data_IF_915075568435
#
_entry.id   IF_915075568435
#
_cell.length_a   1.000
_cell.length_b   1.000
_cell.length_c   1.000
_cell.angle_alpha   90.00
_cell.angle_beta   90.00
_cell.angle_gamma   90.00
#
_symmetry.space_group_name_H-M   'P 1'
#
loop_
_entity.id
_entity.type
_entity.pdbx_description
1 polymer ?
#
# COMPACT_ATOMS: atom_id res chain seq x y z
N UNK A 1 -45.65 62.31 45.97
CA UNK A 1 -44.22 62.37 46.00
C UNK A 1 -44.01 60.88 46.84
N UNK A 2 -43.40 60.08 46.38
CA UNK A 2 -42.64 59.02 46.68
C UNK A 2 -43.28 57.75 47.59
N UNK A 3 -43.82 56.66 47.02
CA UNK A 3 -43.80 55.72 47.37
C UNK A 3 -43.01 54.51 46.77
N UNK A 4 -42.07 53.87 47.39
CA UNK A 4 -41.11 52.88 46.77
C UNK A 4 -42.08 51.49 46.90
N UNK A 5 -41.92 50.83 45.86
CA UNK A 5 -42.81 50.00 45.36
C UNK A 5 -41.22 47.80 45.57
N UNK A 6 -41.76 47.30 46.21
CA UNK A 6 -40.48 46.27 46.44
C UNK A 6 -41.02 45.59 45.25
N UNK A 7 -40.36 44.87 44.63
CA UNK A 7 -40.43 44.25 43.58
C UNK A 7 -39.60 42.64 43.34
N UNK A 8 -40.24 41.55 44.45
CA UNK A 8 -39.90 40.11 44.47
C UNK A 8 -40.17 40.14 42.92
N UNK A 9 -38.52 39.38 42.59
CA UNK A 9 -38.33 38.43 41.14
C UNK A 9 -38.00 37.38 41.71
N UNK A 10 -38.61 36.20 41.95
CA UNK A 10 -38.66 35.18 41.40
C UNK A 10 -37.52 34.83 40.78
N UNK A 11 -36.61 34.25 40.87
CA UNK A 11 -34.89 33.83 39.92
C UNK A 11 -35.36 32.47 40.08
N UNK A 12 -35.87 31.81 39.25
CA UNK A 12 -35.90 30.37 39.08
C UNK A 12 -34.98 30.05 37.50
N UNK A 13 -33.81 30.08 37.66
CA UNK A 13 -32.69 29.75 36.83
C UNK A 13 -33.04 28.51 36.29
N UNK A 14 -33.02 28.38 35.62
CA UNK A 14 -33.23 27.12 34.48
C UNK A 14 -32.10 27.36 34.21
N UNK A 15 -30.90 26.42 34.52
CA UNK A 15 -29.83 26.13 33.86
C UNK A 15 -30.39 24.89 32.96
N UNK A 16 -30.10 25.48 31.57
CA UNK A 16 -29.94 24.65 30.46
C UNK A 16 -28.77 23.85 30.54
N UNK A 17 -29.05 22.70 30.66
CA UNK A 17 -28.04 21.29 31.25
C UNK A 17 -27.73 21.05 30.21
N UNK A 18 -26.84 21.99 29.26
CA UNK A 18 -25.86 21.44 28.18
C UNK A 18 -25.64 20.16 27.72
N UNK A 19 -26.55 19.25 27.50
CA UNK A 19 -26.34 17.76 26.95
C UNK A 19 -24.61 17.55 26.65
N UNK A 20 -23.93 17.01 27.29
CA UNK A 20 -22.61 16.62 27.23
C UNK A 20 -22.69 16.16 25.87
N UNK A 21 -21.59 16.42 24.63
CA UNK A 21 -21.64 15.56 23.83
C UNK A 21 -21.60 13.82 23.84
N UNK A 22 -21.75 13.26 23.18
CA UNK A 22 -21.49 12.03 23.46
C UNK A 22 -20.14 11.94 23.10
N UNK A 23 -19.03 11.28 24.20
CA UNK A 23 -17.63 11.17 23.70
C UNK A 23 -17.32 9.84 22.36
N UNK A 24 -16.30 10.61 21.45
CA UNK A 24 -16.04 10.34 20.08
C UNK A 24 -15.62 9.25 20.31
N UNK A 25 -16.21 7.81 19.83
CA UNK A 25 -15.78 6.29 19.65
C UNK A 25 -15.33 5.68 18.42
N UNK A 26 -14.56 5.00 18.19
CA UNK A 26 -14.54 4.37 16.79
C UNK A 26 -15.46 3.45 16.63
N UNK A 27 -16.46 4.00 15.47
CA UNK A 27 -17.85 3.18 15.02
C UNK A 27 -16.99 1.65 14.66
N UNK A 28 -16.24 1.84 13.56
CA UNK A 28 -15.56 1.11 12.97
C UNK A 28 -14.08 0.73 12.47
N UNK A 29 -13.68 -0.50 12.46
CA UNK A 29 -12.35 -0.50 11.99
C UNK A 29 -12.41 -1.78 11.04
N UNK A 30 -11.85 -1.36 9.91
CA UNK A 30 -11.48 -1.74 8.34
C UNK A 30 -9.93 -2.56 8.17
N UNK A 31 -9.29 -3.70 8.14
CA UNK A 31 -8.31 -3.59 7.91
C UNK A 31 -8.50 -3.60 6.45
N UNK A 32 -7.51 -3.28 5.46
CA UNK A 32 -7.39 -3.26 4.08
C UNK A 32 -6.15 -4.42 3.99
N UNK A 33 -6.55 -5.71 3.71
CA UNK A 33 -5.43 -6.65 3.06
C UNK A 33 -5.01 -6.59 1.69
N UNK A 34 -4.22 -7.10 1.37
CA UNK A 34 -3.71 -7.22 0.23
C UNK A 34 -4.22 -8.28 -0.66
N UNK A 35 -5.05 -7.93 -1.80
CA UNK A 35 -5.70 -9.05 -2.80
C UNK A 35 -5.02 -9.56 -4.30
N UNK A 36 -4.40 -8.36 -5.02
CA UNK A 36 -3.78 -8.20 -5.88
C UNK A 36 -2.19 -7.48 -6.18
N UNK A 37 -1.64 -7.52 -6.27
CA UNK A 37 -0.75 -6.76 -6.44
C UNK A 37 0.25 -6.87 -8.19
N UNK A 38 -0.08 -5.47 -8.92
CA UNK A 38 0.75 -6.19 -10.51
C UNK A 38 2.61 -5.69 -9.97
N UNK A 39 3.26 -6.65 -10.31
CA UNK A 39 4.41 -6.23 -10.01
C UNK A 39 5.18 -7.24 -11.51
N UNK A 40 4.53 -8.71 -11.65
CA UNK A 40 4.88 -9.38 -12.86
C UNK A 40 4.04 -9.92 -13.72
N UNK A 41 2.54 -9.69 -13.38
CA UNK A 41 1.80 -10.25 -14.38
C UNK A 41 0.77 -9.29 -14.85
N UNK A 42 1.01 -8.79 -15.67
CA UNK A 42 -0.08 -8.07 -17.08
C UNK A 42 0.42 -7.09 -17.53
N UNK A 43 0.30 -6.79 -18.71
CA UNK A 43 0.75 -5.51 -19.54
C UNK A 43 -0.43 -4.45 -19.51
N UNK A 44 0.18 -3.20 -18.74
CA UNK A 44 -0.53 -2.58 -18.74
C UNK A 44 -0.40 -1.37 -20.27
N UNK A 45 -1.30 -1.54 -20.79
CA UNK A 45 -1.25 -0.82 -22.45
C UNK A 45 -1.45 0.93 -21.73
N UNK A 46 -0.46 1.60 -22.77
CA UNK A 46 -0.68 2.69 -22.91
C UNK A 46 -1.18 3.18 -24.13
N UNK A 47 -2.43 3.73 -24.03
CA UNK A 47 -2.97 4.32 -25.55
C UNK A 47 -2.20 5.83 -25.72
N UNK A 48 -1.48 5.83 -26.50
CA UNK A 48 -0.82 6.98 -26.93
C UNK A 48 -1.96 8.03 -27.54
N UNK A 49 -1.86 9.14 -26.90
CA UNK A 49 -3.38 10.19 -27.57
C UNK A 49 -4.24 10.27 -26.41
N UNK A 50 -4.60 9.35 -25.68
CA UNK A 50 -5.78 9.65 -24.67
C UNK A 50 -5.46 9.85 -22.97
N UNK A 51 -4.62 10.69 -22.40
CA UNK A 51 -4.20 10.73 -21.38
C UNK A 51 -4.82 9.90 -20.41
N UNK A 52 -4.96 8.70 -20.75
CA UNK A 52 -5.34 7.31 -20.02
C UNK A 52 -4.73 6.33 -19.79
N UNK A 53 -4.61 5.51 -18.70
CA UNK A 53 -3.63 4.10 -18.53
C UNK A 53 -4.72 3.76 -17.67
N UNK A 54 -4.77 1.97 -18.45
CA UNK A 54 -6.07 1.05 -17.71
C UNK A 54 -4.86 -0.14 -17.51
N UNK A 55 -5.51 -1.15 -16.38
CA UNK A 55 -5.22 -2.17 -16.48
C UNK A 55 -5.72 -3.89 -15.82
N UNK A 56 -5.96 -5.14 -15.91
CA UNK A 56 -7.00 -5.38 -15.67
C UNK A 56 -6.46 -6.39 -14.68
N UNK A 57 -7.06 -6.90 -13.36
CA UNK A 57 -6.67 -7.74 -12.65
C UNK A 57 -7.96 -8.75 -12.45
N UNK A 58 -7.56 -9.68 -11.27
CA UNK A 58 -8.43 -10.79 -11.13
C UNK A 58 -8.63 -10.93 -9.74
N UNK A 59 -9.83 -10.37 -8.76
CA UNK A 59 -9.73 -10.93 -7.37
C UNK A 59 -9.85 -11.56 -7.00
N UNK A 60 -8.99 -11.93 -6.07
CA UNK A 60 -9.35 -13.31 -5.23
C UNK A 60 -10.64 -13.20 -3.93
N UNK A 61 -11.14 -12.32 -3.57
CA UNK A 61 -12.33 -11.81 -2.92
C UNK A 61 -13.64 -11.23 -3.60
N UNK A 62 -14.29 -11.00 -2.94
CA UNK A 62 -15.85 -10.30 -3.53
C UNK A 62 -15.83 -9.09 -3.08
N UNK A 63 -14.84 -8.22 -2.88
CA UNK A 63 -14.98 -7.13 -2.49
C UNK A 63 -13.73 -6.27 -2.57
N UNK A 64 -13.40 -5.34 -3.38
CA UNK A 64 -12.01 -4.35 -3.19
C UNK A 64 -12.96 -2.99 -2.37
N UNK A 65 -11.92 -3.06 -1.20
CA UNK A 65 -11.82 -1.85 -0.61
C UNK A 65 -11.18 -0.42 -1.11
N UNK A 66 -9.93 -0.98 -1.49
CA UNK A 66 -9.28 0.57 -2.00
C UNK A 66 -8.02 -0.04 -3.03
N UNK A 67 -7.84 0.50 -3.64
CA UNK A 67 -6.89 0.80 -4.96
C UNK A 67 -5.51 1.31 -4.36
N UNK A 68 -4.37 1.26 -4.24
CA UNK A 68 -3.51 1.60 -4.56
C UNK A 68 -2.97 1.81 -5.80
N UNK A 69 -2.40 3.07 -6.04
CA UNK A 69 -1.47 2.84 -7.26
C UNK A 69 -0.11 4.22 -7.01
N UNK A 70 0.64 4.35 -8.31
CA UNK A 70 1.99 4.78 -8.28
C UNK A 70 2.16 6.25 -9.37
N UNK A 71 1.55 7.45 -9.41
CA UNK A 71 1.05 8.26 -10.03
C UNK A 71 2.37 9.47 -9.56
N UNK A 72 2.83 9.30 -11.01
CA UNK A 72 3.89 11.25 -10.69
C UNK A 72 3.85 12.16 -11.23
N UNK A 73 3.80 13.43 -10.68
CA UNK A 73 3.38 15.10 -11.72
C UNK A 73 5.15 14.84 -12.11
N UNK A 74 4.72 15.73 -13.27
CA UNK A 74 5.87 16.01 -13.82
C UNK A 74 6.82 16.97 -13.53
N UNK A 75 7.82 17.22 -12.94
CA UNK A 75 8.67 18.09 -12.25
C UNK A 75 8.84 19.49 -13.15
N UNK A 76 9.21 21.18 -12.99
CA UNK A 76 9.03 21.84 -13.74
C UNK A 76 10.92 21.87 -14.70
N UNK A 77 11.67 21.38 -13.77
CA UNK A 77 13.28 21.14 -14.19
C UNK A 77 13.27 20.52 -15.74
N UNK A 78 12.58 20.07 -16.50
CA UNK A 78 13.08 20.00 -17.63
C UNK A 78 12.31 20.63 -18.43
N UNK A 79 13.05 21.21 -19.38
CA UNK A 79 13.15 22.59 -20.00
C UNK A 79 11.99 22.93 -21.08
N UNK A 80 11.08 21.83 -21.51
CA UNK A 80 10.08 21.85 -22.42
C UNK A 80 8.58 21.69 -21.59
N UNK A 81 8.30 21.39 -20.74
CA UNK A 81 6.99 20.70 -19.33
C UNK A 81 6.40 22.19 -18.93
N UNK A 82 5.61 22.88 -19.47
CA UNK A 82 4.83 23.93 -18.75
C UNK A 82 4.68 23.31 -17.51
N UNK A 83 4.64 24.36 -16.51
CA UNK A 83 4.04 23.79 -15.30
C UNK A 83 2.61 23.73 -15.07
N UNK A 84 1.73 22.97 -15.24
CA UNK A 84 0.61 23.21 -15.09
C UNK A 84 0.31 23.25 -13.54
N UNK A 85 -0.33 24.02 -13.03
CA UNK A 85 -0.51 24.46 -11.75
C UNK A 85 -2.22 24.07 -11.21
N UNK A 86 -2.79 23.94 -12.04
CA UNK A 86 -4.43 23.59 -12.20
C UNK A 86 -4.73 22.29 -11.52
N UNK A 87 -5.85 21.82 -11.31
CA UNK A 87 -6.04 20.62 -10.66
C UNK A 87 -6.08 19.74 -11.71
N UNK A 88 -5.40 18.18 -11.25
CA UNK A 88 -5.45 17.09 -12.63
C UNK A 88 -6.41 16.59 -13.07
N UNK A 89 -7.61 16.95 -12.14
CA UNK A 89 -9.28 15.92 -12.37
C UNK A 89 -8.73 14.59 -12.35
N UNK A 90 -8.35 13.70 -11.82
CA UNK A 90 -7.56 12.46 -11.99
C UNK A 90 -9.29 11.64 -11.93
N UNK A 91 -9.39 10.96 -12.89
CA UNK A 91 -10.73 9.99 -12.76
C UNK A 91 -10.15 8.68 -13.07
N UNK A 92 -10.92 7.97 -11.92
CA UNK A 92 -10.44 6.68 -11.88
C UNK A 92 -12.06 5.84 -11.87
N UNK A 93 -12.06 5.03 -12.94
CA UNK A 93 -12.99 4.21 -13.85
C UNK A 93 -12.74 2.71 -13.37
N UNK A 94 -13.79 1.80 -13.00
CA UNK A 94 -13.79 -0.23 -13.04
C UNK A 94 -14.93 -0.40 -13.82
N UNK A 95 -14.58 -1.39 -14.59
CA UNK A 95 -15.44 -2.51 -15.32
C UNK A 95 -14.83 -3.58 -15.11
N UNK A 96 -16.42 -4.59 -15.16
CA UNK A 96 -16.14 -6.44 -15.08
C UNK A 96 -15.50 -6.50 -16.57
N UNK A 97 -14.85 -7.16 -16.67
CA UNK A 97 -14.20 -7.37 -18.08
C UNK A 97 -15.49 -8.26 -18.33
N UNK A 98 -15.48 -7.83 -19.98
CA UNK A 98 -16.46 -8.41 -21.11
C UNK A 98 -15.63 -9.18 -21.69
N UNK A 99 -15.93 -10.06 -22.82
CA UNK A 99 -15.55 -10.80 -24.04
C UNK A 99 -14.41 -10.11 -24.49
N UNK A 100 -14.52 -8.98 -24.89
CA UNK A 100 -13.52 -8.14 -25.49
C UNK A 100 -13.49 -6.86 -24.81
N UNK A 101 -11.92 -5.93 -25.22
CA UNK A 101 -12.02 -4.71 -24.40
C UNK A 101 -13.25 -3.44 -25.21
N UNK A 102 -13.53 -3.78 -26.20
CA UNK A 102 -14.47 -2.61 -26.61
C UNK A 102 -16.01 -2.79 -26.05
N UNK A 103 -16.05 -4.51 -26.13
CA UNK A 103 -17.95 -4.94 -25.09
C UNK A 103 -17.26 -4.21 -23.69
N UNK A 104 -16.04 -4.24 -23.28
CA UNK A 104 -15.91 -3.37 -21.95
C UNK A 104 -16.20 -2.12 -21.43
N UNK A 105 -15.64 -1.48 -22.38
CA UNK A 105 -15.61 -0.05 -22.55
C UNK A 105 -17.07 0.46 -22.93
N UNK A 106 -17.58 -0.06 -24.08
CA UNK A 106 -19.13 -0.14 -24.17
C UNK A 106 -19.87 -0.14 -22.95
N UNK A 107 -19.69 -0.88 -22.28
CA UNK A 107 -20.31 -0.79 -20.90
C UNK A 107 -20.32 -0.45 -19.80
N UNK A 108 -21.23 0.19 -18.99
CA UNK A 108 -21.08 1.25 -17.85
C UNK A 108 -20.27 0.65 -16.86
N UNK A 109 -19.28 1.60 -16.23
CA UNK A 109 -18.08 1.14 -15.29
C UNK A 109 -19.30 1.06 -14.12
N UNK A 110 -18.10 -0.32 -12.97
CA UNK A 110 -19.35 -0.17 -11.57
C UNK A 110 -18.90 0.71 -10.93
N UNK A 111 -17.95 1.51 -11.42
CA UNK A 111 -17.54 2.57 -10.30
C UNK A 111 -16.58 3.70 -11.21
N UNK A 112 -16.71 5.16 -10.81
CA UNK A 112 -16.62 6.17 -12.01
C UNK A 112 -15.99 7.65 -10.35
N UNK A 113 -14.89 7.37 -10.21
CA UNK A 113 -14.89 9.15 -9.27
C UNK A 113 -13.61 9.71 -9.92
N UNK A 114 -13.64 11.18 -9.81
CA UNK A 114 -12.94 12.05 -10.41
C UNK A 114 -12.40 12.61 -8.65
N UNK A 115 -10.97 12.56 -8.21
CA UNK A 115 -10.01 13.08 -7.43
C UNK A 115 -9.74 14.74 -7.64
N UNK A 116 -10.59 15.37 -6.90
CA UNK A 116 -10.01 17.00 -7.16
C UNK A 116 -8.81 17.40 -6.47
N UNK A 117 -9.14 16.40 -5.03
CA UNK A 117 -8.02 16.95 -3.89
C UNK A 117 -6.68 16.74 -4.51
N UNK A 118 -5.96 18.14 -4.52
CA UNK A 118 -4.55 18.20 -4.86
C UNK A 118 -3.53 17.34 -4.08
N UNK A 119 -2.31 16.37 -4.58
CA UNK A 119 -1.66 15.61 -3.72
C UNK A 119 -0.40 16.87 -3.33
N UNK A 120 -0.53 17.39 -2.50
CA UNK A 120 0.39 17.46 -2.13
C UNK A 120 1.07 16.54 -1.37
N UNK A 121 2.49 16.19 -1.84
CA UNK A 121 3.53 14.80 -1.00
C UNK A 121 3.44 13.51 -0.88
N UNK A 122 2.40 13.00 -2.15
CA UNK A 122 2.22 11.48 -1.86
C UNK A 122 2.76 10.51 -2.96
N UNK A 123 3.94 9.62 -2.97
CA UNK A 123 4.41 8.39 -3.12
C UNK A 123 3.96 7.45 -3.76
N UNK A 124 2.86 7.39 -2.67
CA UNK A 124 1.56 6.33 -2.84
C UNK A 124 0.17 7.12 -2.89
N UNK A 125 -0.96 6.81 -4.16
CA UNK A 125 -2.13 6.84 -3.87
C UNK A 125 -2.72 5.78 -3.35
N UNK A 126 -3.86 6.03 -2.31
CA UNK A 126 -4.99 4.94 -2.19
C UNK A 126 -6.41 5.59 -2.23
N UNK A 127 -6.88 4.87 -3.30
CA UNK A 127 -8.25 5.33 -4.13
C UNK A 127 -9.42 4.22 -2.99
N UNK A 128 -10.36 5.72 -2.24
CA UNK A 128 -11.40 4.15 -2.01
C UNK A 128 -12.05 3.61 -2.95
N UNK A 129 -12.67 2.53 -2.97
CA UNK A 129 -13.41 1.66 -4.43
C UNK A 129 -14.85 1.38 -3.30
N UNK A 130 -14.40 0.65 -2.94
CA UNK A 130 -15.90 0.33 -2.19
C UNK A 130 -17.02 -0.68 -3.22
N UNK A 131 -15.70 -1.28 -4.04
CA UNK A 131 -16.76 -2.00 -5.10
C UNK A 131 -17.26 -3.21 -4.60
N UNK A 132 -18.04 -4.19 -4.81
CA UNK A 132 -18.25 -5.41 -5.00
C UNK A 132 -18.06 -6.67 -5.89
N UNK A 133 -16.82 -7.36 -5.95
CA UNK A 133 -16.66 -8.23 -6.95
C UNK A 133 -16.46 -9.65 -7.06
N UNK A 134 -16.37 -10.22 -8.09
CA UNK A 134 -16.82 -11.88 -8.48
C UNK A 134 -14.86 -12.82 -8.28
N UNK A 135 -14.66 -13.45 -7.25
CA UNK A 135 -13.24 -14.15 -7.47
C UNK A 135 -13.19 -14.73 -8.64
N UNK A 136 -11.99 -14.64 -9.58
CA UNK A 136 -12.23 -14.94 -10.56
C UNK A 136 -12.57 -14.61 -11.90
N UNK A 137 -13.14 -13.57 -11.70
CA UNK A 137 -13.91 -12.61 -12.74
C UNK A 137 -12.51 -11.58 -12.89
N UNK A 138 -12.10 -11.64 -14.34
CA UNK A 138 -11.34 -10.37 -14.55
C UNK A 138 -11.92 -8.82 -14.26
N UNK A 139 -11.64 -8.32 -14.31
CA UNK A 139 -11.94 -5.94 -13.64
C UNK A 139 -10.67 -5.46 -14.77
N UNK A 140 -11.14 -4.34 -15.04
CA UNK A 140 -10.63 -3.37 -15.91
C UNK A 140 -10.32 -2.00 -14.95
N UNK A 141 -9.61 -1.26 -14.20
CA UNK A 141 -9.71 -0.21 -14.18
C UNK A 141 -8.82 0.75 -15.18
N UNK A 142 -8.96 2.12 -15.35
CA UNK A 142 -8.61 3.02 -15.56
C UNK A 142 -8.39 3.98 -14.77
N UNK A 143 -7.24 5.29 -15.01
CA UNK A 143 -6.83 6.55 -14.42
C UNK A 143 -6.49 7.31 -16.01
N UNK A 144 -7.37 8.28 -15.68
CA UNK A 144 -7.65 9.28 -16.44
C UNK A 144 -7.28 10.52 -16.46
N UNK A 145 -6.46 11.91 -16.70
CA UNK A 145 -6.23 12.89 -16.70
C UNK A 145 -6.40 13.81 -17.64
N UNK A 146 -8.43 13.76 -17.99
CA UNK A 146 -8.54 14.52 -19.12
C UNK A 146 -8.03 16.26 -19.47
N UNK A 147 -7.82 16.78 -18.09
CA UNK A 147 -7.66 18.02 -18.08
C UNK A 147 -6.27 18.74 -17.49
N UNK A 148 -5.26 17.70 -17.46
CA UNK A 148 -4.18 17.88 -17.73
C UNK A 148 -3.68 18.11 -18.97
N UNK A 149 -2.49 19.13 -19.37
CA UNK A 149 -2.07 19.69 -20.82
C UNK A 149 -0.89 18.14 -20.88
N UNK A 150 -0.67 18.35 -22.25
CA UNK A 150 0.20 16.97 -22.50
C UNK A 150 1.66 17.38 -21.43
N UNK A 151 1.87 16.24 -21.78
CA UNK A 151 3.28 16.18 -20.60
C UNK A 151 3.65 16.62 -19.01
N UNK A 152 1.97 16.86 -18.76
CA UNK A 152 2.20 17.38 -17.32
C UNK A 152 2.24 16.08 -16.13
N UNK A 153 1.50 14.76 -15.96
CA UNK A 153 1.79 13.27 -15.82
C UNK A 153 2.66 12.87 -16.03
N UNK A 154 3.67 12.26 -15.21
CA UNK A 154 4.08 10.57 -15.87
C UNK A 154 4.05 9.16 -14.63
N UNK A 155 3.40 8.55 -14.96
CA UNK A 155 2.81 7.40 -14.28
C UNK A 155 4.60 7.05 -13.86
N UNK A 156 4.72 6.51 -12.46
CA UNK A 156 6.05 5.98 -12.49
C UNK A 156 6.23 4.94 -13.23
N UNK A 157 7.65 5.23 -13.65
CA UNK A 157 8.45 4.06 -14.80
C UNK A 157 9.87 3.62 -13.73
N UNK A 158 9.88 2.55 -13.38
CA UNK A 158 11.40 1.97 -13.27
C UNK A 158 12.19 1.34 -14.82
N UNK A 159 12.27 2.10 -15.58
CA UNK A 159 13.76 1.68 -16.13
C UNK A 159 14.72 2.18 -14.99
N UNK A 160 15.02 1.75 -14.02
CA UNK A 160 16.05 2.26 -12.91
C UNK A 160 17.00 1.19 -12.46
N UNK A 161 17.53 0.26 -13.20
CA UNK A 161 18.16 -0.54 -12.56
C UNK A 161 18.40 -1.41 -13.78
N UNK A 162 19.62 -2.65 -13.90
CA UNK A 162 20.24 -3.68 -14.97
C UNK A 162 19.12 -4.93 -14.46
N UNK A 163 18.22 -5.04 -13.90
CA UNK A 163 17.26 -6.10 -13.29
C UNK A 163 15.70 -6.50 -14.15
N UNK A 164 15.87 -6.07 -15.54
CA UNK A 164 14.77 -7.23 -16.24
C UNK A 164 15.38 -7.52 -17.44
N UNK A 165 15.48 -8.36 -18.06
CA UNK A 165 15.81 -8.91 -19.55
C UNK A 165 14.33 -8.36 -19.90
N UNK A 166 14.68 -7.33 -20.94
CA UNK A 166 13.46 -6.63 -22.22
C UNK A 166 12.87 -8.02 -22.88
N UNK A 167 11.42 -8.47 -22.49
CA UNK A 167 10.77 -8.96 -23.23
C UNK A 167 10.10 -8.10 -24.14
N UNK A 168 10.52 -8.62 -25.56
CA UNK A 168 9.62 -7.91 -26.74
C UNK A 168 8.36 -8.42 -26.65
N UNK A 169 7.63 -7.63 -27.83
CA UNK A 169 6.21 -7.50 -28.30
C UNK A 169 5.54 -6.68 -29.04
N UNK A 170 4.71 -6.92 -30.14
CA UNK A 170 3.85 -5.90 -31.07
C UNK A 170 3.00 -5.63 -31.00
N UNK A 171 2.65 -4.14 -31.29
CA UNK A 171 1.36 -3.32 -31.80
C UNK A 171 1.70 -3.29 -33.10
N UNK A 172 0.32 -3.83 -34.03
CA UNK A 172 0.40 -2.83 -35.18
C UNK A 172 1.72 -2.94 -36.50
N UNK A 173 2.53 -3.82 -36.05
CA UNK A 173 3.53 -4.39 -36.73
C UNK A 173 5.17 -3.44 -36.39
N UNK A 174 4.56 -2.69 -35.73
CA UNK A 174 6.06 -1.49 -34.80
C UNK A 174 6.50 -2.29 -33.28
N UNK A 175 7.68 -2.01 -33.37
CA UNK A 175 8.59 -2.41 -32.10
C UNK A 175 8.71 -1.36 -31.48
N UNK A 176 8.20 -1.22 -29.99
CA UNK A 176 8.01 -0.79 -28.91
C UNK A 176 7.95 -0.82 -27.63
N UNK A 177 9.13 -1.57 -26.79
CA UNK A 177 9.45 -0.94 -25.71
C UNK A 177 8.66 -2.16 -24.40
N UNK A 178 9.25 -1.86 -23.28
CA UNK A 178 8.23 -2.75 -22.23
C UNK A 178 8.07 -1.73 -20.98
N UNK A 179 6.74 -1.13 -20.35
CA UNK A 179 6.73 -0.75 -19.38
C UNK A 179 5.43 -1.48 -18.52
N UNK A 180 5.76 -1.36 -16.75
CA UNK A 180 4.62 -1.89 -15.56
C UNK A 180 3.94 -0.45 -14.83
N UNK A 181 2.76 -0.59 -14.88
CA UNK A 181 1.58 0.77 -13.60
C UNK A 181 2.35 -0.06 -11.88
N UNK A 182 2.53 0.28 -11.11
CA UNK A 182 2.46 -0.29 -10.11
C UNK A 182 1.32 -0.09 -9.30
N UNK A 183 0.31 -1.34 -9.16
CA UNK A 183 -1.08 -1.11 -8.25
C UNK A 183 -0.82 -2.12 -7.46
N UNK A 184 -1.72 -1.98 -6.66
CA UNK A 184 -2.07 -3.03 -5.18
C UNK A 184 -3.72 -2.82 -5.26
N UNK A 185 -4.54 -4.11 -5.27
CA UNK A 185 -5.79 -4.18 -5.09
C UNK A 185 -6.08 -4.84 -3.61
N UNK A 186 -7.37 -4.37 -2.79
CA UNK A 186 -7.42 -4.38 -1.74
C UNK A 186 -8.54 -4.90 -1.04
N UNK A 187 -8.63 -5.77 -0.02
CA UNK A 187 -10.37 -6.29 0.31
C UNK A 187 -10.21 -6.14 1.84
N UNK A 188 -11.52 -5.55 2.28
CA UNK A 188 -11.37 -5.05 3.44
C UNK A 188 -12.21 -6.44 4.57
N UNK A 189 -11.06 -6.13 5.53
CA UNK A 189 -11.91 -7.03 6.79
C UNK A 189 -12.04 -6.32 7.73
N UNK A 190 -13.36 -6.50 8.25
CA UNK A 190 -13.95 -5.77 9.47
C UNK A 190 -13.65 -6.59 10.95
N UNK A 191 -12.96 -5.58 11.64
CA UNK A 191 -12.48 -5.93 12.94
C UNK A 191 -13.13 -5.20 14.34
N UNK A 192 -13.70 -6.17 15.27
CA UNK A 192 -14.84 -5.87 16.04
C UNK A 192 -13.84 -5.17 17.55
N UNK A 193 -14.33 -4.65 18.12
CA UNK A 193 -13.56 -3.83 19.28
C UNK A 193 -13.61 -5.33 20.50
N UNK A 194 -12.38 -5.48 20.93
CA UNK A 194 -12.14 -6.65 22.11
C UNK A 194 -12.24 -8.26 21.62
N UNK A 195 -12.64 -8.46 20.24
CA UNK A 195 -12.94 -9.40 19.82
C UNK A 195 -11.63 -9.89 18.70
N UNK A 196 -11.05 -11.17 18.35
CA UNK A 196 -9.89 -11.60 18.18
C UNK A 196 -10.23 -11.79 16.49
N UNK A 197 -9.99 -11.14 15.80
CA UNK A 197 -10.33 -11.55 14.17
C UNK A 197 -9.18 -12.12 13.25
N UNK A 198 -9.22 -13.08 13.35
CA UNK A 198 -8.14 -14.30 12.13
C UNK A 198 -8.60 -13.18 10.93
N UNK A 199 -7.65 -13.59 10.11
CA UNK A 199 -7.31 -12.91 8.90
C UNK A 199 -6.48 -13.39 7.62
N UNK A 200 -7.15 -13.80 6.48
CA UNK A 200 -6.34 -14.47 5.82
C UNK A 200 -5.50 -13.92 4.82
N UNK A 201 -5.16 -12.64 5.09
CA UNK A 201 -3.98 -11.74 4.16
C UNK A 201 -3.40 -10.16 4.63
N UNK A 202 -2.11 -10.00 4.32
CA UNK A 202 -1.34 -9.15 4.87
C UNK A 202 -1.99 -7.71 5.21
N UNK A 203 -2.82 -7.19 6.51
CA UNK A 203 -3.25 -5.89 6.39
C UNK A 203 -1.99 -4.79 6.30
N UNK A 204 -2.33 -3.47 5.13
CA UNK A 204 -1.39 -2.61 4.88
C UNK A 204 -1.82 -1.44 5.37
N UNK A 205 -3.12 -1.59 5.79
CA UNK A 205 -3.76 -0.18 5.87
C UNK A 205 -4.76 -0.63 6.77
N UNK A 206 -5.16 0.22 8.12
CA UNK A 206 -6.15 0.01 9.41
C UNK A 206 -7.08 1.64 8.79
N UNK A 207 -8.07 1.07 8.46
CA UNK A 207 -9.21 2.78 8.32
C UNK A 207 -10.10 2.32 9.83
N UNK A 208 -9.84 3.31 10.23
CA UNK A 208 -10.62 3.68 11.30
C UNK A 208 -11.87 4.76 11.38
N UNK A 209 -13.10 4.42 11.15
CA UNK A 209 -14.21 5.53 11.54
C UNK A 209 -14.89 5.68 12.89
N UNK A 210 -14.82 7.23 13.00
CA UNK A 210 -14.82 7.57 14.07
C UNK A 210 -16.35 7.94 14.08
N UNK A 211 -17.58 8.21 15.34
CA UNK A 211 -18.52 8.68 15.65
C UNK A 211 -18.99 10.08 15.63
N UNK A 212 -17.28 10.82 15.48
CA UNK A 212 -17.88 12.17 15.18
C UNK A 212 -16.57 12.54 14.93
N UNK A 213 -16.22 13.99 14.79
CA UNK A 213 -14.56 14.52 14.82
C UNK A 213 -14.23 14.80 15.60
N UNK A 214 -12.30 14.30 15.80
CA UNK A 214 -11.91 14.79 16.48
C UNK A 214 -10.31 15.58 16.16
N UNK A 215 -9.86 16.00 17.08
CA UNK A 215 -8.79 17.30 16.65
C UNK A 215 -7.67 15.93 16.58
N UNK A 216 -6.48 16.24 15.64
CA UNK A 216 -5.56 15.36 15.16
C UNK A 216 -4.74 14.93 16.51
N UNK A 217 -4.37 15.66 17.28
CA UNK A 217 -3.84 16.01 18.76
C UNK A 217 -4.49 15.19 20.08
N UNK A 218 -5.61 15.00 19.52
CA UNK A 218 -7.16 14.63 20.59
C UNK A 218 -7.31 12.64 20.26
N UNK A 219 -6.17 12.38 18.89
CA UNK A 219 -6.28 10.76 18.77
C UNK A 219 -5.08 10.31 18.92
N UNK A 220 -4.70 9.10 19.25
CA UNK A 220 -3.60 8.66 18.53
C UNK A 220 -4.01 7.04 18.23
N UNK A 221 -3.16 6.90 17.31
CA UNK A 221 -3.48 4.91 16.27
C UNK A 221 -2.09 4.65 16.83
N UNK A 222 -2.02 3.18 17.25
CA UNK A 222 -0.97 2.56 17.43
C UNK A 222 -1.06 1.16 17.30
N UNK A 223 -0.25 0.06 16.41
CA UNK A 223 -0.04 -1.02 16.07
C UNK A 223 0.86 -1.91 16.89
N UNK A 224 0.58 -2.78 18.04
CA UNK A 224 1.25 -3.43 19.18
C UNK A 224 1.18 -5.04 18.67
N UNK A 225 2.35 -5.42 18.16
CA UNK A 225 3.05 -7.23 17.74
C UNK A 225 3.87 -7.54 18.66
N UNK A 226 4.54 -8.61 17.90
CA UNK A 226 5.23 -9.56 18.58
C UNK A 226 6.12 -9.06 18.65
N UNK A 227 6.97 -8.13 18.28
CA UNK A 227 7.94 -7.01 17.82
C UNK A 227 8.05 -5.86 18.72
N UNK A 228 6.45 -5.47 19.31
CA UNK A 228 6.37 -4.53 20.38
C UNK A 228 5.37 -3.50 19.00
N UNK A 229 5.87 -2.10 19.05
CA UNK A 229 5.17 -1.37 18.40
C UNK A 229 5.57 -1.04 17.06
N UNK A 230 4.05 -1.25 16.14
CA UNK A 230 4.63 -0.66 14.76
C UNK A 230 4.71 0.89 14.59
N UNK A 231 5.52 1.21 13.89
CA UNK A 231 5.39 2.99 13.83
C UNK A 231 4.89 2.59 11.93
N UNK A 232 3.51 3.34 12.65
CA UNK A 232 2.69 3.34 10.87
C UNK A 232 2.39 5.24 11.03
N UNK A 233 2.40 5.34 9.65
CA UNK A 233 1.93 7.29 9.28
C UNK A 233 0.73 6.99 9.69
N UNK A 234 0.00 8.53 10.24
CA UNK A 234 -1.05 8.53 10.21
C UNK A 234 -1.76 9.21 9.18
N UNK A 235 -2.75 9.16 8.54
CA UNK A 235 -3.08 10.18 7.87
C UNK A 235 -5.16 10.37 8.01
N UNK A 236 -5.33 11.63 8.34
CA UNK A 236 -6.81 12.23 8.35
C UNK A 236 -7.47 13.03 7.55
N UNK A 237 -8.60 11.96 7.24
CA UNK A 237 -10.01 12.27 6.19
C UNK A 237 -10.57 13.01 6.78
N UNK A 238 -11.49 13.85 5.54
CA UNK A 238 -12.53 14.96 5.98
C UNK A 238 -13.72 14.53 6.49
N UNK A 239 -13.97 12.77 6.33
CA UNK A 239 -15.14 12.24 7.00
C UNK A 239 -15.01 11.69 8.40
N UNK A 240 -13.97 11.83 9.22
CA UNK A 240 -13.77 11.69 10.69
C UNK A 240 -13.34 10.15 10.65
N UNK A 241 -12.75 9.87 9.13
CA UNK A 241 -12.13 8.96 9.11
C UNK A 241 -10.15 8.93 9.43
N UNK A 242 -9.63 7.75 9.83
CA UNK A 242 -8.29 8.07 10.29
C UNK A 242 -7.59 6.71 9.89
N UNK A 243 -6.78 6.47 8.94
CA UNK A 243 -5.90 5.77 8.21
C UNK A 243 -4.69 5.82 9.60
N UNK A 244 -4.20 4.03 9.18
CA UNK A 244 -2.88 3.71 9.55
C UNK A 244 -2.29 3.22 8.75
N UNK A 245 -1.30 3.85 8.03
CA UNK A 245 -0.66 2.97 6.63
C UNK A 245 0.48 3.74 6.33
N UNK A 246 1.40 3.17 5.05
CA UNK A 246 1.11 1.46 4.88
C UNK A 246 2.25 1.07 6.33
N UNK A 247 1.09 -0.12 6.58
CA UNK A 247 1.89 -0.83 7.33
C UNK A 247 2.95 -1.74 7.37
N UNK A 248 4.05 -2.34 7.69
CA UNK A 248 5.15 -2.81 7.80
C UNK A 248 5.03 -4.34 8.72
N UNK A 249 4.06 -5.22 7.85
CA UNK A 249 3.49 -6.36 9.01
C UNK A 249 3.99 -7.76 8.62
N UNK A 250 4.58 -8.43 8.99
CA UNK A 250 5.14 -8.38 10.36
C UNK A 250 6.81 -8.37 9.98
N UNK A 251 7.33 -7.94 10.90
CA UNK A 251 9.44 -8.31 10.49
C UNK A 251 9.05 -9.97 9.76
N UNK A 252 9.25 -10.77 8.52
CA UNK A 252 8.34 -11.87 8.35
C UNK A 252 8.81 -12.95 9.46
N UNK A 253 7.36 -13.44 9.95
CA UNK A 253 7.60 -14.74 10.48
C UNK A 253 6.36 -15.52 10.83
N UNK A 254 7.22 -16.84 9.38
CA UNK A 254 6.51 -17.98 9.78
C UNK A 254 5.56 -18.06 10.18
N UNK A 255 4.26 -18.55 10.58
CA UNK A 255 3.10 -18.41 10.79
C UNK A 255 2.68 -17.21 11.87
N UNK A 256 1.31 -17.91 12.83
CA UNK A 256 0.29 -17.33 13.09
C UNK A 256 0.87 -15.98 14.04
N UNK A 257 0.65 -14.82 13.70
CA UNK A 257 0.98 -13.80 14.64
C UNK A 257 -0.34 -12.57 15.11
N UNK A 258 0.06 -12.46 16.58
CA UNK A 258 -1.18 -11.93 17.23
C UNK A 258 -0.68 -10.24 17.00
N UNK A 259 -1.64 -9.72 16.73
CA UNK A 259 -1.93 -7.86 16.88
C UNK A 259 -2.65 -7.35 17.20
N UNK A 260 -2.74 -6.34 18.10
CA UNK A 260 -3.41 -5.39 18.53
C UNK A 260 -3.49 -4.09 18.14
N UNK A 261 -4.70 -3.00 17.19
CA UNK A 261 -4.57 -1.82 16.87
C UNK A 261 -5.52 -1.37 18.26
N UNK A 262 -3.98 -0.29 19.41
CA UNK A 262 -4.79 0.64 19.92
C UNK A 262 -5.24 2.02 19.68
N UNK A 263 -6.48 2.32 19.89
CA UNK A 263 -6.82 3.46 18.97
C UNK A 263 -6.89 4.40 20.70
N UNK A 264 -6.53 5.85 20.76
CA UNK A 264 -6.89 6.22 22.15
C UNK A 264 -7.58 7.78 21.85
N UNK A 265 -8.23 7.77 22.27
CA UNK A 265 -9.31 8.81 21.85
C UNK A 265 -9.50 9.91 23.47
N UNK A 266 -8.81 11.27 23.22
CA UNK A 266 -9.19 12.05 24.38
C UNK A 266 -10.77 12.39 24.46
N UNK A 267 -11.85 12.18 25.49
CA UNK A 267 -13.14 12.46 25.99
C UNK A 267 -13.59 13.88 25.78
N UNK A 268 -14.62 14.36 26.38
CA UNK A 268 -14.75 15.61 26.04
C UNK A 268 -14.02 16.44 27.45
N UNK A 269 -14.30 15.45 28.96
CA UNK A 269 -13.66 15.87 29.88
C UNK A 269 -12.09 16.14 29.87
N UNK A 270 -11.35 15.39 29.30
CA UNK A 270 -10.34 15.52 28.69
C UNK A 270 -9.16 14.49 29.19
N UNK A 271 -10.02 13.32 29.55
CA UNK A 271 -9.44 11.96 30.27
C UNK A 271 -9.27 11.13 28.61
N UNK A 272 -8.05 10.36 28.35
CA UNK A 272 -8.08 9.38 27.68
C UNK A 272 -8.89 8.22 27.44
N UNK A 273 -9.48 7.74 26.36
CA UNK A 273 -10.24 6.47 26.78
C UNK A 273 -9.29 5.63 25.82
N UNK A 274 -9.28 4.38 25.39
CA UNK A 274 -8.82 2.96 25.32
C UNK A 274 -9.35 2.20 24.55
N UNK A 275 -9.33 2.08 23.11
CA UNK A 275 -10.40 0.98 22.47
C UNK A 275 -9.27 0.28 21.59
N UNK A 276 -9.45 -1.13 21.88
CA UNK A 276 -8.44 -2.30 21.69
C UNK A 276 -9.43 -2.90 20.55
N UNK A 277 -8.64 -3.56 19.15
CA UNK A 277 -9.16 -3.96 18.54
C UNK A 277 -7.91 -5.54 18.25
N UNK A 278 -7.84 -6.26 18.72
CA UNK A 278 -6.58 -7.30 18.53
C UNK A 278 -7.42 -8.33 17.29
N UNK A 279 -6.47 -8.16 16.21
CA UNK A 279 -6.44 -9.29 15.38
C UNK A 279 -5.32 -10.37 15.11
N UNK A 280 -5.56 -11.68 14.36
CA UNK A 280 -4.46 -12.20 14.10
C UNK A 280 -4.31 -12.68 12.40
N UNK A 281 -3.02 -12.72 11.80
CA UNK A 281 -2.72 -12.86 10.88
C UNK A 281 -1.78 -13.96 10.60
N UNK A 282 -1.94 -15.04 9.96
CA UNK A 282 -1.21 -16.18 9.25
C UNK A 282 -0.47 -15.55 8.08
N UNK A 283 0.68 -15.50 8.02
CA UNK A 283 1.42 -15.39 6.44
C UNK A 283 1.41 -16.95 5.58
N UNK A 284 0.18 -17.05 5.01
CA UNK A 284 -0.05 -18.32 4.48
C UNK A 284 1.87 -18.78 3.55
N UNK A 285 1.85 -20.10 4.10
CA UNK A 285 3.52 -20.38 3.47
C UNK A 285 3.24 -21.28 2.36
N UNK A 286 4.16 -20.57 1.06
CA UNK A 286 4.44 -21.67 0.28
C UNK A 286 5.96 -22.06 0.36
N UNK A 287 6.56 -23.34 -0.49
CA UNK A 287 7.76 -23.77 -0.12
C UNK A 287 8.98 -22.43 0.09
N UNK A 288 9.47 -22.55 0.95
CA UNK A 288 10.70 -21.18 0.08
C UNK A 288 11.76 -21.95 -0.93
N UNK A 289 12.68 -20.69 -1.14
CA UNK A 289 13.75 -20.78 -2.07
C UNK A 289 14.62 -21.84 -1.23
N UNK A 290 15.24 -22.81 -1.58
CA UNK A 290 16.53 -23.35 -0.50
C UNK A 290 17.56 -23.40 -1.52
N UNK A 291 18.69 -24.30 -0.94
CA UNK A 291 19.98 -24.14 -1.37
C UNK A 291 20.39 -22.74 -1.86
N UNK A 292 20.42 -21.63 -1.58
CA UNK A 292 20.35 -20.23 -1.40
C UNK A 292 22.27 -20.24 -1.32
N UNK A 293 22.97 -19.88 -2.27
CA UNK A 293 24.54 -19.32 -2.54
C UNK A 293 24.62 -18.29 -2.79
N UNK A 294 25.93 -17.68 -2.16
CA UNK A 294 26.31 -16.32 -2.58
C UNK A 294 27.91 -16.49 -2.92
N UNK A 295 28.42 -15.91 -4.33
CA UNK A 295 29.69 -16.04 -4.46
C UNK A 295 30.09 -14.24 -4.54
N UNK A 296 30.83 -13.52 -3.87
CA UNK A 296 31.87 -12.61 -4.11
C UNK A 296 32.68 -11.93 -5.09
N UNK A 297 32.97 -11.56 -5.59
CA UNK A 297 34.09 -10.37 -6.90
C UNK A 297 33.96 -9.02 -7.03
N UNK A 298 34.82 -8.43 -7.24
CA UNK A 298 35.20 -7.32 -7.70
C UNK A 298 33.96 -6.02 -8.12
N UNK A 299 32.58 -7.36 -9.30
CA UNK A 299 31.47 -6.43 -9.26
C UNK A 299 30.16 -6.50 -8.39
N UNK A 300 30.41 -7.10 -6.98
CA UNK A 300 29.31 -7.44 -6.51
C UNK A 300 28.99 -9.05 -6.17
N UNK A 301 27.68 -9.04 -5.59
CA UNK A 301 27.45 -10.28 -5.24
C UNK A 301 26.87 -11.08 -6.07
N UNK A 302 27.00 -12.43 -6.46
CA UNK A 302 26.14 -13.06 -7.46
C UNK A 302 25.01 -14.25 -6.06
N UNK A 303 24.32 -13.77 -6.26
CA UNK A 303 23.08 -15.47 -5.21
C UNK A 303 22.61 -15.83 -6.41
N UNK A 304 22.49 -17.16 -5.80
CA UNK A 304 22.08 -18.08 -6.66
C UNK A 304 20.65 -19.54 -5.81
N UNK A 305 19.93 -19.75 -6.37
CA UNK A 305 18.99 -20.66 -5.60
C UNK A 305 18.42 -21.46 -6.31
N UNK A 306 17.75 -22.80 -5.75
CA UNK A 306 16.88 -23.36 -6.28
C UNK A 306 15.29 -23.12 -5.76
N UNK A 307 14.47 -23.27 -6.99
CA UNK A 307 13.30 -22.74 -6.91
C UNK A 307 12.13 -23.11 -6.38
N UNK A 308 11.06 -22.14 -5.71
CA UNK A 308 9.79 -22.39 -5.21
C UNK A 308 9.32 -23.10 -6.26
N UNK A 309 8.44 -24.03 -6.19
CA UNK A 309 7.22 -24.34 -7.12
C UNK A 309 6.11 -23.48 -7.33
N UNK A 310 5.69 -22.77 -6.29
CA UNK A 310 4.54 -21.97 -6.32
C UNK A 310 5.09 -20.31 -6.71
N UNK A 311 6.24 -20.26 -6.75
CA UNK A 311 6.92 -18.44 -6.52
C UNK A 311 6.15 -18.10 -7.90
N UNK A 312 5.56 -16.82 -8.09
CA UNK A 312 5.41 -15.93 -8.97
C UNK A 312 6.53 -14.53 -9.09
N UNK A 313 7.35 -15.21 -7.93
CA UNK A 313 8.01 -13.45 -8.19
C UNK A 313 9.41 -13.72 -6.70
N UNK A 314 10.54 -13.78 -6.52
CA UNK A 314 11.27 -13.54 -5.81
C UNK A 314 11.90 -12.22 -5.20
N UNK A 315 10.99 -11.67 -3.66
CA UNK A 315 12.38 -10.15 -3.08
C UNK A 315 13.60 -11.02 -2.45
N UNK A 316 14.35 -10.01 -2.79
CA UNK A 316 15.43 -9.98 -2.40
C UNK A 316 15.97 -8.89 -1.22
N UNK A 317 16.66 -9.39 0.02
CA UNK A 317 16.98 -8.57 1.28
C UNK A 317 18.25 -8.70 1.13
N UNK A 318 18.73 -7.27 2.03
CA UNK A 318 20.38 -7.68 2.65
C UNK A 318 20.16 -6.88 3.51
N UNK A 319 20.74 -7.53 4.35
CA UNK A 319 21.46 -7.05 6.23
C UNK A 319 23.29 -6.58 6.43
N UNK A 320 23.10 -6.48 7.14
CA UNK A 320 24.45 -5.72 7.90
C UNK A 320 24.68 -7.08 9.28
N UNK A 321 23.88 -7.58 9.45
CA UNK A 321 23.67 -8.18 10.64
C UNK A 321 23.09 -9.69 10.73
N UNK A 322 23.19 -10.65 11.16
CA UNK A 322 22.94 -11.78 11.11
C UNK A 322 21.63 -12.08 12.38
N UNK A 323 20.28 -12.81 11.54
CA UNK A 323 19.38 -13.18 12.22
C UNK A 323 18.92 -12.34 12.47
N UNK A 324 18.43 -10.99 11.39
CA UNK A 324 17.55 -10.36 11.18
C UNK A 324 16.20 -10.44 10.44
N UNK A 325 15.12 -10.52 10.77
CA UNK A 325 13.83 -10.79 10.57
C UNK A 325 13.44 -9.80 8.78
N UNK A 326 12.63 -10.22 7.49
CA UNK A 326 12.42 -8.87 7.05
C UNK A 326 11.13 -7.65 7.08
N UNK A 327 11.93 -6.66 7.90
CA UNK A 327 11.48 -5.61 8.46
C UNK A 327 11.83 -4.02 7.73
N UNK A 328 11.31 -3.04 8.55
CA UNK A 328 11.45 -1.50 7.54
C UNK A 328 12.63 -1.45 7.08
N UNK A 329 13.60 -1.76 8.55
CA UNK A 329 15.19 -1.32 8.45
C UNK A 329 15.87 -2.62 7.71
N UNK A 330 15.25 -3.59 6.98
CA UNK A 330 15.71 -4.35 6.01
C UNK A 330 16.11 -4.12 4.52
N UNK A 331 17.20 -3.92 4.36
CA UNK A 331 17.12 -3.32 2.73
C UNK A 331 16.57 -4.23 2.17
N UNK A 332 15.14 -4.49 1.52
CA UNK A 332 14.84 -4.43 -0.04
C UNK A 332 16.22 -4.41 -1.46
N UNK A 333 16.68 -5.32 -1.71
CA UNK A 333 17.41 -4.61 -3.25
C UNK A 333 16.69 -5.00 -4.54
N UNK A 334 16.15 -6.15 -4.33
CA UNK A 334 15.59 -6.10 -5.59
C UNK A 334 14.10 -7.48 -5.26
N UNK A 335 13.77 -7.37 -6.78
CA UNK A 335 12.25 -8.14 -7.19
C UNK A 335 13.21 -8.67 -8.54
N UNK A 336 12.96 -10.42 -8.72
CA UNK A 336 12.82 -11.21 -9.74
C UNK A 336 11.46 -12.15 -9.92
N UNK A 337 11.84 -12.21 -11.17
CA UNK A 337 10.83 -13.32 -11.22
C UNK A 337 10.26 -14.73 -11.35
N UNK A 338 9.24 -15.32 -10.63
CA UNK A 338 9.21 -16.62 -10.15
C UNK A 338 10.20 -18.02 -10.65
N UNK A 339 10.89 -17.51 -12.27
CA UNK A 339 11.36 -18.12 -13.15
C UNK A 339 12.82 -18.22 -12.85
N UNK A 340 13.06 -17.19 -12.22
CA UNK A 340 14.33 -16.59 -11.87
C UNK A 340 15.23 -17.08 -10.65
N UNK A 341 15.67 -17.63 -10.70
CA UNK A 341 16.90 -18.19 -9.59
C UNK A 341 18.58 -17.64 -9.39
N UNK A 342 18.83 -16.42 -9.96
CA UNK A 342 19.78 -15.66 -9.64
C UNK A 342 19.55 -14.48 -9.69
N UNK A 343 20.38 -13.51 -8.76
CA UNK A 343 20.49 -11.87 -8.83
C UNK A 343 22.07 -11.75 -8.44
N UNK A 344 22.48 -10.76 -9.32
CA UNK A 344 23.72 -9.85 -9.44
C UNK A 344 23.20 -8.58 -8.23
N UNK A 345 23.49 -8.26 -7.09
CA UNK A 345 24.27 -7.71 -6.15
C UNK A 345 25.43 -6.71 -6.66
N UNK A 346 25.34 -5.51 -7.57
CA UNK A 346 26.38 -4.47 -7.77
C UNK A 346 27.03 -4.10 -6.49
N UNK A 347 27.90 -3.99 -7.00
CA UNK A 347 29.10 -2.97 -5.69
C UNK A 347 28.96 -1.93 -5.53
N UNK A 348 28.58 -0.55 -6.80
CA UNK A 348 28.34 0.38 -6.89
C UNK A 348 26.60 0.48 -7.35
N UNK A 349 25.90 1.72 -7.14
CA UNK A 349 24.83 1.68 -7.81
C UNK A 349 25.63 2.91 -8.87
N UNK A 350 24.44 3.19 -10.08
CA UNK A 350 24.66 3.56 -11.40
C UNK A 350 25.35 4.85 -11.31
N UNK A 351 25.07 5.89 -9.78
CA UNK A 351 25.86 7.06 -9.86
C UNK A 351 27.43 6.92 -9.00
N UNK A 352 28.23 5.50 -8.98
CA UNK A 352 29.26 5.12 -8.84
C UNK A 352 29.35 5.04 -7.10
N UNK A 353 28.44 5.53 -6.84
CA UNK A 353 28.52 5.00 -5.43
C UNK A 353 28.48 3.95 -4.79
N UNK A 354 29.32 3.12 -3.71
CA UNK A 354 29.13 2.00 -2.47
C UNK A 354 28.03 1.82 -2.38
N UNK A 355 27.63 0.49 -2.89
CA UNK A 355 26.29 -0.33 -2.24
C UNK A 355 26.71 -1.33 -1.08
N UNK A 356 28.20 -1.87 -1.82
CA UNK A 356 28.99 -3.23 -0.79
C UNK A 356 30.41 -2.68 -0.38
N UNK A 357 30.48 -2.78 0.69
CA UNK A 357 31.66 -1.99 0.81
C UNK A 357 33.19 -3.47 1.85
N UNK A 358 34.20 -3.35 1.02
CA UNK A 358 34.93 -4.58 1.22
C UNK A 358 35.21 -4.69 2.67
N UNK A 359 35.38 -5.60 3.20
CA UNK A 359 36.11 -6.24 4.72
C UNK A 359 34.23 -6.26 5.35
N UNK A 360 33.35 -5.62 4.73
CA UNK A 360 31.86 -6.09 5.53
C UNK A 360 31.29 -7.59 5.42
N UNK A 361 30.57 -7.98 5.95
CA UNK A 361 29.87 -9.06 6.15
C UNK A 361 28.60 -8.79 5.93
N UNK A 362 28.00 -9.21 4.80
CA UNK A 362 26.57 -8.95 4.39
C UNK A 362 25.79 -10.93 4.31
N UNK A 363 24.46 -10.60 4.58
CA UNK A 363 23.28 -11.85 4.87
C UNK A 363 22.46 -11.64 3.68
N UNK A 364 22.28 -12.31 3.42
CA UNK A 364 20.96 -12.12 2.53
C UNK A 364 19.90 -13.42 2.23
N UNK A 365 18.63 -13.23 2.24
CA UNK A 365 17.47 -13.48 2.48
C UNK A 365 17.02 -13.58 1.07
N UNK A 366 16.12 -14.36 0.40
CA UNK A 366 14.94 -14.54 -0.51
C UNK A 366 13.83 -15.36 -0.30
N UNK A 367 12.85 -14.38 -0.77
CA UNK A 367 11.77 -14.56 -0.13
C UNK A 367 10.78 -14.76 -1.03
N UNK A 368 10.36 -16.00 -1.56
CA UNK A 368 9.40 -16.35 -2.65
C UNK A 368 7.87 -16.01 -2.03
N UNK A 369 7.24 -15.42 -2.82
CA UNK A 369 5.97 -14.89 -3.61
C UNK A 369 4.70 -15.61 -4.26
N UNK A 370 3.48 -16.43 -4.03
CA UNK A 370 2.82 -16.42 -5.08
C UNK A 370 2.20 -15.72 -6.08
N UNK A 371 1.32 -16.27 -6.69
CA UNK A 371 0.52 -15.71 -7.73
C UNK A 371 -0.31 -14.53 -7.15
N UNK A 372 -0.96 -14.40 -5.86
CA UNK A 372 -1.47 -13.62 -5.22
C UNK A 372 -0.89 -12.59 -4.01
N UNK A 373 0.94 -12.79 -4.55
CA UNK A 373 1.48 -11.89 -3.34
C UNK A 373 1.33 -11.89 -2.21
N UNK A 374 0.37 -13.08 -1.26
CA UNK A 374 -0.65 -13.16 -0.63
C UNK A 374 0.32 -14.28 0.73
N UNK A 375 0.61 -15.23 -0.30
CA UNK A 375 1.55 -16.39 0.50
C UNK A 375 2.72 -16.45 0.35
N UNK A 376 3.92 -16.94 1.14
CA UNK A 376 5.43 -16.60 0.98
C UNK A 376 6.08 -17.51 1.76
N UNK A 377 6.60 -17.78 1.01
CA UNK A 377 8.59 -18.61 1.70
C UNK A 377 9.59 -18.32 1.75
N UNK A 378 9.96 -17.53 2.61
CA UNK A 378 11.45 -17.09 2.83
C UNK A 378 12.59 -18.36 3.11
N UNK A 379 13.77 -18.23 2.09
CA UNK A 379 14.88 -19.00 2.70
C UNK A 379 15.25 -18.90 3.87
N UNK A 380 16.10 -19.91 4.12
CA UNK A 380 17.55 -19.89 4.99
C UNK A 380 18.44 -18.50 4.54
N UNK A 381 18.77 -18.08 5.60
CA UNK A 381 20.08 -17.17 5.71
C UNK A 381 21.62 -17.11 4.99
N UNK A 382 21.74 -16.75 4.09
CA UNK A 382 23.17 -16.92 3.38
C UNK A 382 24.04 -15.50 3.88
N UNK A 383 25.15 -15.77 4.50
CA UNK A 383 26.28 -15.01 4.88
C UNK A 383 27.49 -15.11 3.80
N UNK A 384 27.64 -13.77 3.82
CA UNK A 384 29.03 -13.51 2.10
C UNK A 384 30.30 -12.42 2.88
N UNK A 385 31.37 -12.54 3.42
CA UNK A 385 32.09 -11.55 3.33
C UNK A 385 32.42 -10.69 1.80
N UNK A 386 32.46 -9.75 1.94
CA UNK A 386 33.36 -8.48 0.28
C UNK A 386 34.86 -8.49 0.67
N UNK A 387 35.31 -9.36 -0.35
CA UNK A 387 37.25 -9.34 -0.35
C UNK A 387 37.90 -7.68 -0.38
#
# INVERSE_FOLDING_TARGET
MKKWMMVVLCLIGIVAASQAGADVVPNKVIAHCQDQGNYFANDPKWLFGERTVGQSFTPSKDKLSLLSAKIYRRKPDFQDSGSFAGNANLEIRLWECKENYAATKNSQPLFSTTDEKKPAFADNFYFPMNVNTKPGTPYYFEFSVPLAPEKCYYYWYQYGGSFYPGGDFTINGARWGTCDFNFTTYYPVEISKGQEKSMDGLPEILEIQLSGKVNSAGIKAMLSGPSGIIKAKTSYGDDNTVYLGPLTLPAYNPGKSAYKLIVQIKGESGNWQNFEYPFTYELPAIEPATDVKATANDSGVTLTWKPSPSAAEYRIYRFTESGKMLGRATRFIARVKGDQTSYQDPAKNKDGKALLEKGITYYYRVLALDKSLSKTGLSQEKEIAIP
#
